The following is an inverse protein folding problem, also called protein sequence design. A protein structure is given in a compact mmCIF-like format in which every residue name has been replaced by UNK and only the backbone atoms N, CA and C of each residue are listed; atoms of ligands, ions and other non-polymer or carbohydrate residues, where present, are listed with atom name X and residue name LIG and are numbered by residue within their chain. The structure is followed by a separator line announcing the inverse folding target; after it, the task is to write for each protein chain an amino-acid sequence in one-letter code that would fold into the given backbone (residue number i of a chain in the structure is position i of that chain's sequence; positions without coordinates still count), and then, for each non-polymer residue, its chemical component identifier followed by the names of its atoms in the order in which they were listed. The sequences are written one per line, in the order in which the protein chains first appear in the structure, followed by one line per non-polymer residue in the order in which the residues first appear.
data_IF_671547709033
#
_entry.id   IF_671547709033
#
_cell.length_a   1.000
_cell.length_b   1.000
_cell.length_c   1.000
_cell.angle_alpha   90.00
_cell.angle_beta   90.00
_cell.angle_gamma   90.00
#
_symmetry.space_group_name_H-M   'P 1'
#
loop_
_entity.id
_entity.type
_entity.pdbx_description
1 polymer ?
#
# COMPACT_ATOMS: atom_id res chain seq x y z
N UNK A 1 -7.95 -11.26 34.02
CA UNK A 1 -7.37 -11.59 32.57
C UNK A 1 -7.00 -10.73 31.95
N UNK A 2 -6.10 -10.25 31.64
CA UNK A 2 -5.96 -9.37 30.51
C UNK A 2 -6.05 -10.29 29.18
N UNK A 3 -7.19 -9.75 28.66
CA UNK A 3 -7.21 -10.65 27.21
C UNK A 3 -6.88 -10.12 26.13
N UNK A 4 -5.34 -10.35 25.50
CA UNK A 4 -4.45 -9.63 24.92
C UNK A 4 -4.89 -10.20 23.57
N UNK A 5 -6.31 -9.88 23.00
CA UNK A 5 -6.57 -10.41 21.83
C UNK A 5 -5.90 -9.35 20.22
N UNK A 6 -4.73 -9.42 20.36
CA UNK A 6 -4.20 -8.97 19.38
C UNK A 6 -4.08 -9.93 18.22
N UNK A 7 -5.18 -10.49 17.96
CA UNK A 7 -5.05 -11.56 16.91
C UNK A 7 -5.54 -11.18 15.39
N UNK A 8 -6.71 -10.53 15.57
CA UNK A 8 -7.76 -10.86 14.06
C UNK A 8 -7.90 -9.46 13.23
N UNK A 9 -7.36 -8.46 13.55
CA UNK A 9 -8.37 -7.44 12.65
C UNK A 9 -7.38 -6.01 12.30
N UNK A 10 -5.94 -6.54 11.73
CA UNK A 10 -5.31 -5.33 11.10
C UNK A 10 -6.18 -6.06 9.92
N UNK A 11 -7.17 -4.58 9.18
CA UNK A 11 -8.07 -4.65 8.23
C UNK A 11 -6.61 -4.26 7.00
N UNK A 12 -6.23 -5.29 6.23
CA UNK A 12 -5.60 -4.49 5.24
C UNK A 12 -6.73 -4.51 3.99
N UNK A 13 -7.32 -3.33 4.21
CA UNK A 13 -7.76 -3.06 2.84
C UNK A 13 -6.86 -2.26 2.09
N UNK A 14 -6.96 -2.56 0.74
CA UNK A 14 -5.81 -1.91 -0.02
C UNK A 14 -5.92 -0.65 -0.25
N UNK A 15 -4.51 -0.12 0.25
CA UNK A 15 -4.20 1.35 -0.01
C UNK A 15 -4.68 2.35 -1.17
N UNK A 16 -5.13 1.64 -2.50
CA UNK A 16 -5.81 2.08 -3.21
C UNK A 16 -7.30 2.15 -3.21
N UNK A 17 -7.23 3.50 -3.81
CA UNK A 17 -9.01 3.87 -3.43
C UNK A 17 -9.90 3.43 -3.93
N UNK A 18 -9.75 3.03 -5.64
CA UNK A 18 -10.10 2.36 -6.39
C UNK A 18 -10.60 0.90 -6.52
N UNK A 19 -9.56 0.43 -5.75
CA UNK A 19 -9.59 -1.08 -5.06
C UNK A 19 -10.12 -1.62 -4.01
N UNK A 20 -10.07 -0.71 -2.86
CA UNK A 20 -10.41 -1.18 -1.41
C UNK A 20 -10.44 -2.67 -1.06
N UNK A 21 -10.00 -3.60 -2.00
CA UNK A 21 -9.94 -5.01 -1.52
C UNK A 21 -9.39 -5.42 0.01
N UNK A 22 -10.25 -6.17 0.66
CA UNK A 22 -9.50 -6.34 2.11
C UNK A 22 -9.33 -7.64 2.63
N UNK A 23 -9.50 -8.97 1.78
CA UNK A 23 -9.23 -10.13 1.65
C UNK A 23 -8.03 -10.71 1.30
N UNK A 24 -6.73 -9.97 1.87
CA UNK A 24 -5.82 -10.34 1.51
C UNK A 24 -5.12 -11.58 2.17
N UNK A 25 -4.51 -12.20 1.55
CA UNK A 25 -3.94 -13.58 1.68
C UNK A 25 -2.57 -13.14 3.28
N UNK A 26 -2.43 -13.85 4.21
CA UNK A 26 -1.52 -13.27 5.35
C UNK A 26 0.11 -13.42 4.37
N UNK A 27 0.70 -12.49 4.77
CA UNK A 27 1.91 -12.25 4.44
C UNK A 27 2.15 -11.85 2.80
N UNK A 28 1.17 -11.48 2.59
CA UNK A 28 0.94 -10.82 0.80
C UNK A 28 1.59 -9.77 0.89
N UNK A 29 2.23 -9.49 -0.58
CA UNK A 29 3.57 -8.51 -0.56
C UNK A 29 2.51 -7.23 -1.23
N UNK A 30 1.49 -7.70 -2.10
CA UNK A 30 0.96 -6.93 -3.50
C UNK A 30 -0.83 -6.99 -3.17
N UNK A 31 -1.63 -5.91 -3.46
CA UNK A 31 -2.47 -6.79 -3.49
C UNK A 31 -2.95 -7.12 -5.01
N UNK A 32 -3.57 -8.57 -4.75
CA UNK A 32 -4.25 -9.61 -5.94
C UNK A 32 -4.92 -9.35 -6.84
N UNK A 33 -6.01 -7.89 -6.43
CA UNK A 33 -6.76 -7.62 -7.68
C UNK A 33 -6.12 -6.58 -8.56
N UNK A 34 -5.54 -5.36 -7.92
CA UNK A 34 -4.97 -4.27 -8.07
C UNK A 34 -3.20 -4.04 -8.56
N UNK A 35 -2.33 -5.16 -7.78
CA UNK A 35 -1.19 -4.99 -7.83
C UNK A 35 -0.12 -3.96 -6.74
N UNK A 36 -1.26 -3.31 -6.14
CA UNK A 36 -0.81 -2.63 -5.41
C UNK A 36 -0.08 -2.81 -4.38
N UNK A 37 1.04 -1.98 -3.84
CA UNK A 37 1.71 -2.73 -2.67
C UNK A 37 1.23 -3.07 -1.33
N UNK A 38 1.68 -3.81 -0.35
CA UNK A 38 1.44 -3.84 0.98
C UNK A 38 1.75 -3.35 1.89
N UNK A 39 3.01 -2.97 1.38
CA UNK A 39 4.17 -2.80 2.82
C UNK A 39 5.19 -1.69 2.01
N UNK A 40 5.55 -0.96 2.66
CA UNK A 40 6.61 0.41 2.16
C UNK A 40 8.27 -0.28 2.28
N UNK A 41 9.42 0.41 1.78
CA UNK A 41 10.61 0.72 1.30
C UNK A 41 11.14 1.83 2.12
N UNK A 42 12.12 1.92 2.70
CA UNK A 42 12.83 3.13 3.40
C UNK A 42 13.44 3.52 2.64
N UNK A 43 13.58 4.70 2.18
CA UNK A 43 14.21 5.39 0.66
C UNK A 43 16.22 4.89 1.30
N UNK A 44 15.82 5.46 2.36
CA UNK A 44 17.48 5.77 3.29
C UNK A 44 18.44 4.01 3.15
N UNK A 45 17.41 3.03 3.65
CA UNK A 45 17.92 1.80 4.04
C UNK A 45 17.56 0.60 3.46
N UNK A 46 16.94 0.78 2.07
CA UNK A 46 15.63 -0.56 1.55
C UNK A 46 15.30 -1.29 2.33
N UNK A 47 14.84 -1.36 3.62
CA UNK A 47 14.50 -2.29 4.39
C UNK A 47 12.80 -2.38 4.49
N UNK A 48 12.39 -3.48 4.49
CA UNK A 48 10.97 -3.63 4.25
C UNK A 48 10.25 -3.14 5.54
N UNK A 49 9.14 -2.27 5.21
CA UNK A 49 8.17 -1.87 6.50
C UNK A 49 6.63 -1.81 6.73
N UNK A 50 6.14 -2.28 7.49
CA UNK A 50 4.86 -2.44 7.56
C UNK A 50 4.25 -1.49 7.04
N UNK A 51 2.91 -1.27 6.34
CA UNK A 51 2.22 -0.01 5.72
C UNK A 51 2.11 0.52 6.82
N UNK A 52 1.81 0.41 8.19
CA UNK A 52 1.64 1.13 9.71
C UNK A 52 2.59 2.25 9.73
N UNK A 53 3.89 1.68 9.47
CA UNK A 53 4.63 1.77 10.14
C UNK A 53 5.10 4.07 9.62
N UNK A 54 5.22 4.60 10.75
CA UNK A 54 5.70 5.97 10.49
C UNK A 54 7.06 6.12 10.26
N UNK A 55 8.04 5.30 11.09
CA UNK A 55 9.37 5.20 10.90
C UNK A 55 10.08 3.78 10.49
N UNK A 56 11.23 3.99 10.07
CA UNK A 56 11.84 2.72 9.48
C UNK A 56 12.02 2.20 11.00
N UNK A 57 11.58 0.84 10.75
CA UNK A 57 12.51 -0.17 12.05
C UNK A 57 13.65 -0.18 12.59
N UNK A 58 14.40 -0.34 10.86
CA UNK A 58 15.76 -0.29 11.10
C UNK A 58 16.77 0.97 11.18
N UNK A 59 16.47 1.90 10.25
CA UNK A 59 17.28 3.38 10.42
C UNK A 59 17.00 4.36 10.80
N UNK A 60 15.45 4.65 11.38
CA UNK A 60 14.51 5.18 12.45
C UNK A 60 14.41 6.57 11.29
N UNK A 61 14.31 6.47 10.03
CA UNK A 61 13.66 7.79 8.89
C UNK A 61 12.59 7.48 8.95
N UNK A 62 11.98 8.88 8.76
CA UNK A 62 10.38 9.13 8.76
C UNK A 62 9.88 8.48 7.15
N UNK A 63 8.87 7.36 7.32
CA UNK A 63 8.29 7.08 6.04
C UNK A 63 6.59 7.42 5.58
N UNK A 64 6.18 8.02 6.34
CA UNK A 64 4.56 8.35 6.74
C UNK A 64 4.28 9.22 5.87
N UNK A 65 4.89 9.32 4.75
CA UNK A 65 4.52 10.37 3.45
C UNK A 65 4.34 9.89 2.17
N UNK A 66 4.75 8.51 2.21
CA UNK A 66 4.57 8.16 0.88
C UNK A 66 3.34 7.64 0.34
N UNK A 67 2.70 8.47 0.59
CA UNK A 67 1.04 8.19 -0.45
C UNK A 67 0.82 7.67 -1.41
N UNK A 68 0.27 6.59 -1.60
CA UNK A 68 -0.21 5.83 -2.76
C UNK A 68 -0.31 6.73 -4.35
N UNK A 69 0.96 6.75 -4.49
CA UNK A 69 1.07 7.60 -5.74
C UNK A 69 0.65 6.71 -6.78
N UNK A 70 -0.73 6.30 -7.04
CA UNK A 70 -0.75 5.52 -8.38
C UNK A 70 -0.93 6.98 -9.54
N UNK A 71 0.19 7.15 -10.10
CA UNK A 71 0.70 7.76 -11.41
C UNK A 71 -0.20 6.74 -12.60
N UNK A 72 -1.15 6.74 -13.01
CA UNK A 72 -1.91 5.62 -14.07
C UNK A 72 -1.81 6.93 -14.96
N UNK A 73 -0.87 7.66 -15.42
CA UNK A 73 -0.99 8.68 -16.61
C UNK A 73 -1.78 7.92 -17.48
N UNK A 74 -3.41 8.36 -17.48
CA UNK A 74 -4.35 7.77 -19.03
C UNK A 74 -4.10 9.18 -19.63
N UNK A 75 -3.24 9.74 -20.18
CA UNK A 75 -3.28 10.61 -21.52
C UNK A 75 -3.46 9.77 -22.36
N UNK A 76 -4.56 9.28 -22.86
CA UNK A 76 -4.71 8.48 -24.32
C UNK A 76 -5.71 9.59 -25.12
N UNK A 77 -5.71 10.59 -25.40
CA UNK A 77 -6.44 11.99 -25.81
C UNK A 77 -6.46 11.15 -27.39
N UNK A 78 -8.40 9.80 -27.46
CA UNK A 78 -8.66 9.72 -28.29
C UNK A 78 -9.10 10.85 -29.43
N UNK A 79 -7.93 11.52 -30.36
CA UNK A 79 -8.26 12.40 -31.06
C UNK A 79 -9.00 11.80 -32.49
N UNK A 80 -10.57 11.81 -32.29
CA UNK A 80 -11.37 11.17 -33.49
C UNK A 80 -12.04 12.51 -33.77
N UNK A 81 -11.44 12.84 -35.20
CA UNK A 81 -11.65 14.03 -36.16
C UNK A 81 -12.74 12.90 -37.00
N UNK A 82 -13.41 14.05 -37.54
CA UNK A 82 -14.33 13.69 -38.85
C UNK A 82 -15.98 13.13 -38.14
N UNK A 83 -17.16 13.84 -38.90
CA UNK A 83 -18.04 14.12 -39.60
C UNK A 83 -18.44 15.27 -39.46
#
# INVERSE_FOLDING_TARGET
MANNSYSEAESKVCPNSNCQYDHHAKGANFCILCGTLLYYRCDDCVSVNPKYAKFCFYCGSNIADVESSGHYSSDFEDATETH
#
